data_IF_234195761538
#
_entry.id   IF_234195761538
#
_cell.length_a   1.000
_cell.length_b   1.000
_cell.length_c   1.000
_cell.angle_alpha   90.00
_cell.angle_beta   90.00
_cell.angle_gamma   90.00
#
_symmetry.space_group_name_H-M   'P 1'
#
loop_
_entity.id
_entity.type
_entity.pdbx_description
1 polymer ?
#
# COMPACT_ATOMS: atom_id res chain seq x y z
N UNK A 1 11.62 -16.53 -10.65
CA UNK A 1 12.68 -15.34 -9.83
C UNK A 1 12.93 -15.69 -8.96
N UNK A 2 14.04 -15.40 -7.85
CA UNK A 2 14.68 -14.73 -6.75
C UNK A 2 13.99 -13.69 -6.65
N UNK A 3 12.97 -13.26 -5.93
CA UNK A 3 12.40 -12.20 -5.46
C UNK A 3 12.30 -11.64 -3.93
N UNK A 4 13.31 -10.53 -3.31
CA UNK A 4 13.16 -9.90 -2.41
C UNK A 4 12.07 -9.16 -2.48
N UNK A 5 11.19 -8.83 -1.26
CA UNK A 5 9.89 -8.10 -0.87
C UNK A 5 10.39 -7.71 1.00
N UNK A 6 11.02 -6.33 0.67
CA UNK A 6 11.09 -5.77 1.92
C UNK A 6 9.56 -4.67 2.57
N UNK A 7 9.74 -4.96 3.36
CA UNK A 7 8.14 -4.98 4.09
C UNK A 7 7.02 -6.31 3.84
N UNK A 8 7.37 -7.58 3.52
CA UNK A 8 6.85 -8.36 3.13
C UNK A 8 5.94 -8.98 4.45
N UNK A 9 6.46 -8.42 5.65
CA UNK A 9 5.20 -9.12 6.66
C UNK A 9 3.97 -7.88 7.14
N UNK A 10 4.05 -7.09 6.16
CA UNK A 10 3.23 -6.42 6.58
C UNK A 10 1.40 -6.29 6.03
N UNK A 11 0.73 -5.42 5.72
CA UNK A 11 -0.48 -5.54 5.39
C UNK A 11 -0.53 -5.77 4.06
N UNK A 12 0.15 -4.94 2.78
CA UNK A 12 -0.09 -5.24 1.49
C UNK A 12 1.15 -6.17 1.01
N UNK A 13 2.41 -6.25 1.74
CA UNK A 13 3.33 -6.99 1.38
C UNK A 13 3.05 -8.18 1.67
N UNK A 14 2.41 -8.57 2.68
CA UNK A 14 2.13 -10.02 3.19
C UNK A 14 1.22 -10.29 1.64
N UNK A 15 -0.08 -9.84 0.93
CA UNK A 15 -0.54 -10.51 -0.13
C UNK A 15 0.57 -10.40 -1.30
N UNK A 16 1.37 -9.46 -1.35
CA UNK A 16 2.44 -9.59 -2.60
C UNK A 16 3.25 -10.82 -2.43
N UNK A 17 3.46 -10.94 -1.33
CA UNK A 17 4.31 -12.44 -0.74
C UNK A 17 3.47 -13.40 -1.58
N UNK A 18 2.39 -13.52 -1.01
CA UNK A 18 1.48 -15.03 -1.29
C UNK A 18 1.11 -14.77 -2.69
N UNK A 19 0.67 -13.62 -3.69
CA UNK A 19 0.82 -13.87 -4.93
C UNK A 19 2.38 -14.61 -5.62
N UNK A 20 3.01 -13.80 -5.12
CA UNK A 20 4.75 -14.10 -5.72
C UNK A 20 5.00 -15.59 -5.38
N UNK A 21 4.27 -15.93 -4.39
CA UNK A 21 4.63 -17.35 -4.27
C UNK A 21 4.20 -18.20 -4.99
N UNK A 22 2.36 -17.82 -5.11
CA UNK A 22 1.52 -18.77 -5.99
C UNK A 22 2.02 -18.45 -7.20
N UNK A 23 2.84 -17.54 -8.29
CA UNK A 23 3.24 -17.48 -9.60
C UNK A 23 4.49 -18.27 -9.25
N UNK A 24 4.75 -19.07 -8.34
CA UNK A 24 6.09 -19.92 -8.58
C UNK A 24 7.28 -19.05 -8.36
N UNK A 25 7.31 -18.14 -7.65
CA UNK A 25 8.71 -17.17 -7.85
C UNK A 25 9.12 -17.63 -6.31
N UNK A 26 10.70 -17.80 -6.01
CA UNK A 26 11.14 -18.10 -4.62
C UNK A 26 11.38 -16.20 -3.79
N UNK A 27 10.43 -16.37 -3.35
CA UNK A 27 10.48 -15.17 -2.59
C UNK A 27 11.02 -15.05 -1.14
N UNK A 28 12.04 -14.23 -0.91
CA UNK A 28 12.48 -13.71 0.50
C UNK A 28 12.26 -12.48 0.95
N UNK A 29 11.17 -12.83 2.21
CA UNK A 29 11.01 -11.40 3.25
C UNK A 29 12.02 -10.92 4.03
N UNK A 30 12.27 -9.48 3.79
CA UNK A 30 13.28 -8.54 4.27
C UNK A 30 12.11 -7.92 5.12
N UNK A 31 11.98 -8.04 5.96
CA UNK A 31 11.00 -7.35 7.78
C UNK A 31 11.69 -7.30 8.53
N UNK A 32 11.46 -6.33 9.66
CA UNK A 32 11.98 -6.39 11.52
C UNK A 32 11.06 -7.44 12.15
N UNK A 33 9.67 -7.75 11.52
CA UNK A 33 8.90 -8.73 11.83
C UNK A 33 9.06 -9.81 11.20
N UNK A 34 8.39 -11.39 11.85
CA UNK A 34 8.10 -12.20 11.15
C UNK A 34 7.15 -12.47 10.53
N UNK A 35 7.07 -13.25 8.94
CA UNK A 35 6.51 -13.40 8.13
C UNK A 35 4.85 -14.20 9.11
N UNK A 36 3.67 -13.32 8.28
CA UNK A 36 2.37 -13.85 8.60
C UNK A 36 2.07 -15.27 8.86
N UNK A 37 2.94 -15.75 7.45
CA UNK A 37 2.65 -17.31 6.78
C UNK A 37 3.85 -18.32 6.35
N UNK A 38 4.06 -18.90 6.51
CA UNK A 38 4.88 -19.89 5.47
C UNK A 38 4.89 -19.74 4.31
N UNK A 39 5.95 -20.27 3.67
CA UNK A 39 6.42 -20.45 1.97
C UNK A 39 7.37 -19.69 1.46
N UNK A 40 7.66 -18.46 1.88
CA UNK A 40 8.64 -17.56 1.72
C UNK A 40 10.05 -17.45 3.03
N UNK A 41 11.28 -17.44 2.15
CA UNK A 41 11.95 -17.13 3.41
C UNK A 41 12.13 -15.91 4.08
N UNK A 42 12.85 -15.55 5.54
CA UNK A 42 12.73 -14.95 6.19
C UNK A 42 13.96 -14.62 6.40
N UNK A 43 14.57 -12.98 6.60
CA UNK A 43 15.72 -12.29 6.75
C UNK A 43 15.12 -11.06 7.84
N UNK A 44 15.64 -11.16 9.16
CA UNK A 44 15.57 -10.08 10.27
C UNK A 44 16.06 -8.83 9.68
N UNK A 45 16.15 -8.00 8.81
CA UNK A 45 16.99 -6.80 8.50
C UNK A 45 15.93 -5.51 8.68
N UNK A 46 16.56 -4.84 9.12
CA UNK A 46 16.33 -3.08 8.57
C UNK A 46 16.61 -2.39 7.62
N UNK A 47 15.69 -1.73 6.79
CA UNK A 47 15.72 -1.34 5.54
C UNK A 47 16.92 -0.25 6.48
N UNK A 48 17.58 0.36 7.53
CA UNK A 48 18.47 0.96 7.79
C UNK A 48 19.66 0.47 7.82
N UNK A 49 19.92 -1.01 7.72
CA UNK A 49 21.18 -1.29 7.91
C UNK A 49 21.79 -2.49 6.45
N UNK A 50 22.20 -1.18 5.70
CA UNK A 50 23.03 -1.14 4.61
C UNK A 50 23.81 -2.45 3.99
N UNK A 51 24.64 -3.15 5.19
CA UNK A 51 25.39 -4.36 4.97
C UNK A 51 24.44 -5.39 5.30
N UNK A 52 23.24 -5.58 6.23
CA UNK A 52 22.39 -6.30 6.14
C UNK A 52 21.49 -6.51 5.00
N UNK A 53 20.79 -5.19 4.16
CA UNK A 53 20.65 -5.21 2.91
C UNK A 53 20.72 -6.58 1.54
N UNK A 54 22.51 -5.67 1.80
CA UNK A 54 23.44 -6.23 0.56
C UNK A 54 23.50 -7.96 0.84
N UNK A 55 23.63 -8.27 2.28
CA UNK A 55 23.65 -9.84 2.34
C UNK A 55 21.51 -10.36 2.03
N UNK A 56 21.00 -9.58 2.53
CA UNK A 56 19.90 -10.14 2.21
C UNK A 56 19.03 -10.06 0.79
N UNK A 57 19.51 -9.07 -0.25
CA UNK A 57 19.16 -9.14 -1.63
C UNK A 57 19.80 -10.08 -2.72
N UNK A 58 21.20 -10.79 -1.78
CA UNK A 58 22.49 -11.39 -2.88
C UNK A 58 21.50 -12.60 -3.81
N UNK A 59 21.91 -12.31 -4.87
CA UNK A 59 21.27 -13.58 -6.02
C UNK A 59 19.76 -13.39 -6.07
N UNK A 60 19.33 -11.74 -5.37
CA UNK A 60 17.95 -11.95 -6.02
C UNK A 60 18.02 -11.11 -7.90
N UNK A 61 16.78 -11.41 -8.30
CA UNK A 61 16.80 -10.53 -9.70
C UNK A 61 16.17 -9.79 -9.74
N UNK A 62 15.19 -9.62 -8.86
CA UNK A 62 13.94 -8.24 -8.63
C UNK A 62 14.22 -8.15 -6.91
N UNK A 63 14.19 -6.79 -6.64
CA UNK A 63 13.29 -6.43 -5.19
C UNK A 63 11.99 -5.48 -5.53
N UNK A 64 10.91 -5.87 -4.11
CA UNK A 64 9.84 -4.98 -4.25
C UNK A 64 10.09 -4.14 -2.87
N UNK A 65 10.25 -3.13 -2.89
CA UNK A 65 10.57 -2.31 -1.68
C UNK A 65 9.14 -1.47 -1.26
N UNK A 66 8.59 -2.15 -0.55
CA UNK A 66 7.63 -2.01 0.27
C UNK A 66 7.62 -1.72 1.92
N UNK A 67 8.70 -1.32 2.48
CA UNK A 67 9.36 -1.20 3.76
C UNK A 67 8.75 -0.21 3.82
N UNK A 68 8.36 0.59 4.73
CA UNK A 68 8.53 2.18 4.67
C UNK A 68 7.24 2.78 6.04
N UNK A 69 7.15 3.91 6.56
CA UNK A 69 6.27 4.62 7.62
C UNK A 69 5.42 5.14 6.37
N UNK A 70 4.32 4.79 6.33
CA UNK A 70 2.50 4.84 5.80
C UNK A 70 2.04 5.21 6.03
N UNK A 71 1.77 5.65 7.63
CA UNK A 71 0.59 6.15 8.24
C UNK A 71 1.13 7.50 8.37
N UNK A 72 -0.10 8.66 8.23
CA UNK A 72 0.32 10.11 7.87
C UNK A 72 0.56 10.70 9.75
N UNK A 73 -0.25 9.91 10.58
CA UNK A 73 -0.07 10.24 11.99
C UNK A 73 1.60 9.93 12.79
N UNK A 74 1.90 8.72 12.09
CA UNK A 74 2.60 8.00 12.40
C UNK A 74 4.10 9.43 12.10
N UNK A 75 3.93 9.30 10.80
CA UNK A 75 4.90 10.11 9.70
C UNK A 75 5.05 11.70 10.57
N UNK A 76 3.81 12.30 11.33
CA UNK A 76 3.57 13.72 12.01
C UNK A 76 4.34 13.75 13.06
N UNK A 77 3.94 12.55 13.98
CA UNK A 77 4.81 12.07 15.06
C UNK A 77 6.61 11.87 15.17
N UNK A 78 6.78 11.73 13.94
CA UNK A 78 8.52 11.20 14.11
C UNK A 78 8.74 11.79 12.96
N UNK A 79 8.87 13.17 12.30
CA UNK A 79 8.75 13.15 10.64
C UNK A 79 10.80 13.04 10.66
N UNK A 80 11.62 12.90 11.48
CA UNK A 80 12.83 12.50 11.22
C UNK A 80 13.10 10.51 11.21
N UNK A 81 12.55 10.02 11.88
CA UNK A 81 12.78 8.79 11.34
C UNK A 81 11.24 8.31 10.07
N UNK A 82 10.52 9.22 9.66
CA UNK A 82 9.89 9.22 8.79
C UNK A 82 11.14 9.16 7.52
N UNK A 83 11.77 10.69 7.38
CA UNK A 83 12.74 10.57 6.21
C UNK A 83 13.68 9.54 6.37
N UNK A 84 14.42 9.14 7.52
CA UNK A 84 15.44 8.48 7.70
C UNK A 84 15.03 6.51 7.14
N UNK A 85 13.45 6.56 7.74
CA UNK A 85 13.23 4.99 6.60
C UNK A 85 12.86 5.21 5.48
N UNK A 86 12.27 6.23 4.73
CA UNK A 86 11.67 6.66 3.75
C UNK A 86 12.23 6.79 2.72
N UNK A 87 13.42 7.54 2.72
CA UNK A 87 14.25 8.57 2.02
C UNK A 87 15.79 7.52 1.59
N UNK A 88 16.34 7.41 3.10
CA UNK A 88 17.54 7.15 3.56
C UNK A 88 17.30 5.59 3.23
N UNK A 89 16.21 5.07 3.41
CA UNK A 89 15.60 3.45 3.93
C UNK A 89 15.94 3.37 2.25
N UNK A 90 15.11 3.83 1.11
CA UNK A 90 14.97 3.57 -0.01
C UNK A 90 16.62 3.73 -0.74
N UNK A 91 17.38 5.11 -0.54
CA UNK A 91 18.76 4.91 -0.67
C UNK A 91 19.82 3.59 -0.65
N UNK A 92 19.19 2.98 0.31
CA UNK A 92 19.83 1.62 1.23
C UNK A 92 19.61 0.65 0.32
N UNK A 93 18.04 0.05 -0.10
CA UNK A 93 17.68 -0.63 -0.61
C UNK A 93 17.98 -0.45 -2.13
N UNK A 94 18.58 0.80 -3.09
CA UNK A 94 18.87 0.81 -4.78
C UNK A 94 20.56 0.45 -4.30
N UNK A 95 20.85 1.16 -3.14
CA UNK A 95 22.66 0.81 -3.16
C UNK A 95 22.68 -0.56 -3.32
N UNK A 96 21.85 -1.22 -2.23
CA UNK A 96 21.84 -3.07 -2.40
C UNK A 96 21.97 -3.71 -3.59
N UNK A 97 20.79 -2.76 -3.95
CA UNK A 97 20.44 -4.07 -5.12
C UNK A 97 21.44 -3.74 -6.37
N UNK A 98 22.13 -2.41 -6.23
CA UNK A 98 23.21 -1.80 -7.56
C UNK A 98 24.63 -2.78 -7.03
N UNK A 99 24.43 -3.01 -5.96
CA UNK A 99 26.11 -4.07 -5.47
C UNK A 99 25.90 -4.99 -5.55
N UNK A 100 24.58 -5.75 -5.63
CA UNK A 100 24.21 -7.17 -5.78
C UNK A 100 23.83 -7.52 -7.61
N UNK A 101 24.03 -6.04 -8.04
CA UNK A 101 23.48 -6.03 -9.82
C UNK A 101 22.08 -6.67 -9.92
N UNK A 102 21.17 -6.52 -8.96
CA UNK A 102 19.93 -6.80 -9.42
C UNK A 102 19.46 -6.07 -10.55
N UNK A 103 18.55 -7.15 -11.54
CA UNK A 103 18.08 -6.71 -12.20
C UNK A 103 16.91 -5.52 -12.67
N UNK A 104 16.46 -5.12 -11.77
CA UNK A 104 15.72 -4.42 -11.32
C UNK A 104 14.99 -4.29 -9.94
N UNK A 105 14.54 -2.75 -9.12
CA UNK A 105 14.08 -2.61 -7.87
C UNK A 105 12.78 -2.09 -8.19
N UNK A 106 11.61 -2.55 -7.32
CA UNK A 106 10.19 -1.65 -7.20
C UNK A 106 9.77 -0.77 -6.00
N UNK A 107 9.46 0.21 -6.68
CA UNK A 107 9.31 1.30 -5.11
C UNK A 107 7.73 1.10 -5.29
N UNK A 108 6.94 0.94 -3.42
CA UNK A 108 5.85 1.29 -3.66
C UNK A 108 5.76 2.62 -3.13
N UNK A 109 5.39 3.45 -3.80
CA UNK A 109 5.05 5.01 -4.28
C UNK A 109 3.37 5.14 -3.64
N UNK A 110 2.62 6.34 -3.67
CA UNK A 110 1.33 6.86 -3.29
C UNK A 110 0.86 7.65 -4.53
N UNK A 111 -0.50 7.45 -4.39
CA UNK A 111 -0.83 8.55 -5.39
C UNK A 111 -1.60 10.32 -4.68
N UNK A 112 -1.01 10.09 -3.01
CA UNK A 112 -0.73 11.37 -2.38
C UNK A 112 0.30 12.41 -3.25
N UNK A 113 1.43 11.94 -3.82
CA UNK A 113 1.92 12.78 -4.58
C UNK A 113 1.37 13.59 -5.50
N UNK A 114 -0.12 13.46 -5.81
CA UNK A 114 -0.93 13.93 -6.55
C UNK A 114 -1.51 15.66 -6.14
N UNK A 115 -1.79 14.98 -4.39
CA UNK A 115 -2.53 16.19 -3.67
C UNK A 115 -2.00 17.72 -3.73
N UNK A 116 -0.97 17.63 -3.80
CA UNK A 116 -0.41 19.18 -4.07
C UNK A 116 -0.38 20.29 -5.54
N UNK A 117 -1.26 19.04 -6.71
CA UNK A 117 -0.68 19.21 -7.98
C UNK A 117 -2.02 20.39 -8.43
N UNK A 118 -1.54 21.35 -9.01
CA UNK A 118 -2.29 22.25 -9.05
C UNK A 118 -3.75 22.34 -10.48
N UNK A 119 -3.29 21.20 -11.21
CA UNK A 119 -4.15 21.20 -12.14
C UNK A 119 -5.22 20.31 -12.05
N UNK A 120 -6.85 20.88 -12.54
CA UNK A 120 -7.79 20.53 -12.04
C UNK A 120 -7.86 19.26 -13.13
N UNK A 121 -8.50 18.46 -12.94
CA UNK A 121 -9.23 16.82 -13.74
C UNK A 121 -8.36 16.00 -13.61
N UNK A 122 -8.20 14.42 -14.38
CA UNK A 122 -8.02 13.34 -13.57
C UNK A 122 -6.13 13.63 -13.43
N UNK A 123 -5.51 13.14 -12.14
CA UNK A 123 -3.84 12.76 -12.49
C UNK A 123 -3.79 11.89 -13.15
N UNK A 124 -2.52 11.83 -13.98
CA UNK A 124 -2.03 10.69 -14.55
C UNK A 124 -0.56 11.04 -14.45
N UNK A 125 0.46 9.46 -14.59
CA UNK A 125 1.61 9.46 -14.53
C UNK A 125 2.60 10.60 -14.69
N UNK A 126 2.07 11.25 -16.32
CA UNK A 126 2.90 12.31 -16.64
C UNK A 126 2.64 13.88 -15.80
N UNK A 127 1.71 13.65 -15.55
CA UNK A 127 1.53 15.13 -14.79
C UNK A 127 2.12 15.50 -13.67
N UNK A 128 2.88 16.89 -14.07
CA UNK A 128 3.55 17.44 -13.10
C UNK A 128 3.57 17.67 -11.89
N UNK A 129 4.08 17.09 -11.28
CA UNK A 129 4.21 17.06 -10.04
C UNK A 129 4.81 18.38 -8.79
N UNK A 130 3.94 18.86 -8.16
CA UNK A 130 3.87 19.96 -7.13
C UNK A 130 5.25 19.45 -6.43
N UNK A 131 6.09 20.02 -6.09
CA UNK A 131 7.53 19.57 -4.91
C UNK A 131 7.43 20.72 -4.06
N UNK A 132 6.31 21.86 -3.39
CA UNK A 132 6.21 23.15 -2.89
C UNK A 132 4.36 22.03 -2.28
N UNK A 133 3.98 22.83 -0.92
CA UNK A 133 3.00 22.43 -0.59
C UNK A 133 2.43 21.16 -0.51
N UNK A 134 3.46 20.11 -0.08
CA UNK A 134 2.65 19.00 0.59
C UNK A 134 2.75 18.90 1.89
N UNK A 135 1.02 19.08 2.40
CA UNK A 135 0.78 19.03 3.75
C UNK A 135 1.26 17.79 4.53
N UNK A 136 1.95 16.72 3.87
CA UNK A 136 2.24 15.66 4.87
C UNK A 136 4.04 15.61 4.93
N UNK A 137 4.58 15.21 5.88
CA UNK A 137 6.03 14.53 5.95
C UNK A 137 5.89 13.28 5.22
N UNK A 138 4.89 12.79 4.84
CA UNK A 138 4.71 11.21 4.52
C UNK A 138 4.35 11.28 3.01
N UNK A 139 3.84 12.65 2.25
CA UNK A 139 4.10 12.85 1.21
C UNK A 139 5.35 13.54 1.02
N UNK A 140 5.70 14.18 1.12
CA UNK A 140 7.12 15.12 0.97
C UNK A 140 8.47 13.64 1.24
N UNK A 141 8.11 12.66 2.12
CA UNK A 141 9.41 11.61 2.00
C UNK A 141 9.13 10.26 0.57
N UNK A 142 7.94 10.16 0.08
CA UNK A 142 7.83 9.26 -1.06
C UNK A 142 7.76 9.61 -2.59
N UNK A 143 7.73 11.57 -2.30
CA UNK A 143 8.01 12.42 -3.41
C UNK A 143 9.84 11.86 -3.68
N UNK A 144 10.27 12.23 -2.24
CA UNK A 144 11.87 12.07 -1.86
C UNK A 144 12.37 11.24 -2.68
N UNK A 145 11.63 9.81 -2.39
CA UNK A 145 12.09 8.49 -2.43
C UNK A 145 11.86 8.52 -3.77
N UNK A 146 11.01 8.62 -4.79
CA UNK A 146 10.57 8.78 -6.40
C UNK A 146 12.04 9.60 -7.12
N UNK A 147 12.45 10.72 -6.46
CA UNK A 147 13.66 11.32 -7.19
C UNK A 147 15.03 10.44 -6.51
N UNK A 148 14.69 9.86 -5.37
CA UNK A 148 16.10 8.80 -5.37
C UNK A 148 16.36 7.77 -6.19
N UNK A 149 15.13 7.21 -6.44
CA UNK A 149 15.15 6.03 -7.02
C UNK A 149 15.29 6.47 -8.72
N UNK A 150 14.91 7.52 -9.62
CA UNK A 150 14.92 8.07 -10.94
C UNK A 150 16.27 8.43 -11.05
N UNK A 151 17.09 8.68 -10.00
CA UNK A 151 18.64 9.63 -9.74
C UNK A 151 19.40 8.41 -9.67
N UNK A 152 19.21 6.97 -9.45
CA UNK A 152 19.99 5.96 -9.29
C UNK A 152 19.94 5.06 -10.90
N UNK A 153 18.58 5.52 -11.44
CA UNK A 153 18.60 5.20 -13.04
C UNK A 153 19.14 5.64 -14.05
N UNK A 154 19.44 6.83 -13.71
CA UNK A 154 19.95 7.83 -14.45
C UNK A 154 21.23 8.28 -14.03
N UNK A 155 22.32 8.10 -13.41
CA UNK A 155 23.76 7.69 -12.81
C UNK A 155 24.08 6.35 -12.97
N UNK A 156 23.57 5.16 -12.40
CA UNK A 156 24.02 4.27 -12.31
C UNK A 156 22.90 2.87 -13.24
N UNK A 157 22.23 3.34 -14.27
CA UNK A 157 21.77 2.19 -15.15
C UNK A 157 21.09 1.47 -14.47
N UNK A 158 20.85 1.38 -13.25
CA UNK A 158 19.63 0.48 -12.57
C UNK A 158 18.06 1.11 -13.15
N UNK A 159 17.40 -0.19 -13.43
CA UNK A 159 16.08 -0.36 -13.65
C UNK A 159 15.25 -0.38 -12.46
N UNK A 160 13.80 0.56 -12.93
CA UNK A 160 13.30 0.49 -11.17
C UNK A 160 11.31 0.49 -12.06
N UNK A 161 10.94 0.33 -11.31
CA UNK A 161 9.65 0.96 -11.57
C UNK A 161 9.00 1.93 -10.58
N UNK A 162 8.10 2.50 -10.53
CA UNK A 162 7.70 3.45 -9.36
C UNK A 162 6.14 2.60 -9.42
N UNK A 163 5.39 2.26 -8.48
CA UNK A 163 3.95 2.07 -8.44
C UNK A 163 3.53 2.74 -7.12
N UNK A 164 2.31 3.96 -7.96
CA UNK A 164 1.55 4.99 -7.08
C UNK A 164 0.22 4.34 -6.81
N UNK A 165 0.17 3.71 -5.64
CA UNK A 165 -0.95 3.24 -4.61
C UNK A 165 -1.85 4.06 -4.73
N UNK A 166 -3.25 3.47 -4.69
CA UNK A 166 -4.27 4.30 -4.52
C UNK A 166 -4.58 3.70 -3.11
N UNK A 167 -5.96 3.93 -2.35
CA UNK A 167 -6.02 3.66 -0.98
C UNK A 167 -6.42 1.84 -1.09
N UNK A 168 -5.00 1.12 -0.56
CA UNK A 168 -5.40 -0.65 -0.53
C UNK A 168 -6.73 -0.93 0.90
N UNK A 169 -7.63 -1.33 0.68
CA UNK A 169 -8.39 -2.27 2.24
C UNK A 169 -8.62 -3.79 1.95
N UNK A 170 -8.70 -4.51 3.04
CA UNK A 170 -9.16 -5.88 2.83
C UNK A 170 -8.33 -6.40 4.08
N UNK A 171 -8.43 -8.43 4.26
CA UNK A 171 -8.14 -8.63 4.76
C UNK A 171 -6.34 -8.06 5.32
N UNK A 172 -6.17 -8.74 6.71
CA UNK A 172 -4.76 -8.09 7.60
C UNK A 172 -4.57 -6.25 7.29
N UNK A 173 -5.46 -5.35 6.87
CA UNK A 173 -5.56 -3.69 7.12
C UNK A 173 -4.94 -3.55 8.33
N UNK A 174 -4.71 -2.06 8.21
CA UNK A 174 -4.32 -1.92 9.90
C UNK A 174 -6.02 -1.39 10.59
N UNK A 175 -6.09 -1.49 12.15
CA UNK A 175 -7.17 -0.76 12.38
C UNK A 175 -7.19 0.05 12.54
N UNK A 176 -6.52 1.14 12.55
CA UNK A 176 -6.66 2.50 12.13
C UNK A 176 -7.05 3.09 11.29
N UNK A 177 -7.14 2.83 10.17
CA UNK A 177 -7.87 2.40 9.33
C UNK A 177 -9.36 2.57 9.14
N UNK A 178 -10.06 3.62 8.72
CA UNK A 178 -11.90 4.59 8.84
C UNK A 178 -12.54 2.60 8.20
N UNK A 179 -12.12 1.59 7.37
CA UNK A 179 -13.25 0.72 6.97
C UNK A 179 -12.98 -0.45 8.07
N UNK A 180 -11.59 -0.49 8.53
CA UNK A 180 -11.36 -1.36 10.11
C UNK A 180 -12.24 -1.10 11.07
N UNK A 181 -12.06 0.28 11.34
CA UNK A 181 -12.94 1.21 12.89
C UNK A 181 -14.44 0.80 12.38
N UNK A 182 -14.77 1.15 11.01
CA UNK A 182 -16.18 1.26 11.03
C UNK A 182 -16.69 -0.58 10.82
N UNK A 183 -15.96 -1.62 10.58
CA UNK A 183 -16.64 -2.99 10.76
C UNK A 183 -16.12 -3.34 12.28
N UNK A 184 -15.20 -2.80 13.09
CA UNK A 184 -15.38 -3.32 14.25
C UNK A 184 -16.44 -2.71 14.87
N UNK A 185 -16.53 -1.53 14.86
CA UNK A 185 -17.53 -0.76 15.67
C UNK A 185 -19.21 -1.86 15.17
N UNK A 186 -19.25 -1.92 14.16
CA UNK A 186 -20.32 -2.36 13.57
C UNK A 186 -20.54 -3.91 14.21
N UNK A 187 -19.60 -5.12 14.18
CA UNK A 187 -19.27 -5.64 14.49
C UNK A 187 -19.43 -6.09 16.32
N UNK A 188 -19.26 -4.92 16.96
CA UNK A 188 -19.45 -4.65 18.57
C UNK A 188 -21.09 -4.33 18.77
N UNK A 189 -21.53 -3.75 17.31
CA UNK A 189 -23.38 -3.44 17.92
C UNK A 189 -22.82 -1.66 18.22
N UNK A 190 -21.71 -1.01 18.14
CA UNK A 190 -21.51 0.28 18.27
C UNK A 190 -21.98 1.16 17.42
N UNK A 191 -22.38 2.37 17.80
CA UNK A 191 -22.79 3.50 16.45
C UNK A 191 -21.38 4.26 15.25
N UNK A 192 -21.61 4.34 14.10
CA UNK A 192 -20.79 4.64 13.25
C UNK A 192 -20.48 5.99 13.41
N UNK A 193 -19.33 6.64 13.40
CA UNK A 193 -18.92 7.87 13.68
C UNK A 193 -18.65 8.65 12.05
N UNK A 194 -18.92 9.49 11.37
CA UNK A 194 -19.12 10.28 10.27
C UNK A 194 -18.55 11.59 10.52
N UNK A 195 -17.01 12.15 10.51
CA UNK A 195 -16.78 13.86 10.71
C UNK A 195 -17.47 14.23 9.48
N UNK A 196 -18.08 15.65 9.58
CA UNK A 196 -18.03 16.38 8.64
C UNK A 196 -19.34 15.79 7.81
N UNK A 197 -19.62 15.97 6.41
CA UNK A 197 -20.98 15.54 5.73
C UNK A 197 -20.72 14.15 5.08
N UNK A 198 -19.38 13.53 5.23
CA UNK A 198 -19.19 11.98 4.61
C UNK A 198 -19.25 11.92 3.45
N UNK A 199 -19.19 13.27 2.49
CA UNK A 199 -18.97 13.43 1.17
C UNK A 199 -17.80 13.04 0.81
N UNK A 200 -16.74 13.30 1.42
CA UNK A 200 -14.78 13.09 0.93
C UNK A 200 -14.98 11.91 0.85
N UNK A 201 -14.29 11.54 -0.53
CA UNK A 201 -14.08 10.56 -0.82
C UNK A 201 -12.61 9.80 -1.27
N UNK A 202 -12.63 8.92 -1.90
CA UNK A 202 -11.15 8.62 -1.93
C UNK A 202 -11.53 6.91 -3.07
N UNK A 203 -10.64 6.55 -3.76
CA UNK A 203 -11.33 5.70 -5.00
C UNK A 203 -10.12 4.17 -4.03
N UNK A 204 -11.29 3.23 -3.32
CA UNK A 204 -10.35 2.18 -2.68
C UNK A 204 -9.83 1.05 -3.44
N UNK A 205 -9.07 0.65 -3.02
CA UNK A 205 -8.45 -0.66 -4.22
C UNK A 205 -8.69 -2.31 -3.49
N UNK A 206 -8.98 -2.98 -3.53
CA UNK A 206 -9.08 -4.13 -3.03
C UNK A 206 -7.46 -4.95 -3.15
N UNK A 207 -6.84 -5.50 -1.79
CA UNK A 207 -5.44 -5.46 -1.53
C UNK A 207 -4.95 -6.40 -2.57
N UNK A 208 -5.64 -7.85 -2.87
CA UNK A 208 -5.56 -8.76 -3.44
C UNK A 208 -5.65 -8.52 -4.64
N UNK A 209 -6.02 -7.07 -5.82
CA UNK A 209 -6.35 -7.11 -7.39
C UNK A 209 -4.98 -6.05 -6.72
N UNK A 210 -4.27 -5.12 -5.92
CA UNK A 210 -3.34 -4.52 -6.30
C UNK A 210 -2.14 -5.85 -5.83
N UNK A 211 -2.06 -6.93 -5.11
CA UNK A 211 -1.37 -7.62 -5.65
C UNK A 211 -0.73 -8.37 -6.18
N UNK A 212 -1.96 -8.66 -7.60
CA UNK A 212 -2.12 -9.39 -8.52
C UNK A 212 -1.36 -8.49 -9.26
N UNK A 213 -1.28 -7.42 -9.53
CA UNK A 213 -0.89 -5.99 -10.44
C UNK A 213 1.06 -6.13 -10.39
N UNK A 214 1.18 -6.89 -8.64
CA UNK A 214 2.75 -7.24 -8.83
C UNK A 214 3.19 -8.33 -9.59
N UNK A 215 2.63 -9.39 -10.02
CA UNK A 215 2.95 -10.36 -10.39
C UNK A 215 2.80 -9.78 -11.70
N UNK A 216 2.09 -9.39 -12.25
CA UNK A 216 2.16 -8.31 -14.27
C UNK A 216 3.19 -7.46 -14.21
N UNK A 217 3.85 -6.62 -13.22
CA UNK A 217 4.58 -5.88 -13.51
C UNK A 217 6.16 -6.15 -13.30
N UNK A 218 6.36 -7.65 -13.38
CA UNK A 218 7.50 -8.59 -13.47
C UNK A 218 7.65 -8.58 -15.08
N UNK A 219 6.69 -8.41 -15.71
CA UNK A 219 7.48 -7.46 -17.38
C UNK A 219 8.22 -7.10 -17.83
N UNK A 220 8.50 -7.02 -18.27
CA UNK A 220 10.11 -6.35 -19.20
C UNK A 220 9.52 -4.42 -19.83
N UNK A 221 8.57 -4.65 -19.94
CA UNK A 221 7.34 -3.89 -20.35
C UNK A 221 7.59 -2.13 -19.20
N UNK A 222 7.49 -2.63 -18.55
CA UNK A 222 7.26 -1.56 -17.05
C UNK A 222 8.95 -1.47 -16.33
N UNK A 223 9.71 -1.54 -17.00
CA UNK A 223 11.33 -1.56 -16.64
C UNK A 223 11.10 0.46 -16.72
N UNK A 224 11.36 1.17 -15.75
CA UNK A 224 11.73 2.63 -15.89
C UNK A 224 10.71 3.19 -16.27
N UNK A 225 9.44 2.53 -15.88
CA UNK A 225 8.13 3.34 -15.57
C UNK A 225 7.78 3.47 -14.09
N UNK A 226 6.81 4.52 -14.50
CA UNK A 226 5.86 4.97 -13.19
C UNK A 226 4.41 4.53 -13.64
N UNK A 227 3.63 3.53 -12.79
CA UNK A 227 2.63 3.16 -13.14
C UNK A 227 1.69 3.52 -11.96
N UNK A 228 0.34 4.18 -11.64
CA UNK A 228 -0.67 4.11 -11.07
C UNK A 228 -1.55 2.95 -10.85
N UNK A 229 -1.85 2.46 -9.49
CA UNK A 229 -2.70 1.21 -8.94
C UNK A 229 -3.83 1.72 -8.14
N UNK A 230 -4.68 2.13 -9.09
CA UNK A 230 -5.46 2.46 -8.19
C UNK A 230 -7.13 2.22 -8.48
N UNK A 231 -7.77 2.38 -7.46
CA UNK A 231 -9.61 1.53 -7.59
C UNK A 231 -10.13 2.42 -8.56
N UNK A 232 -11.25 1.31 -8.76
CA UNK A 232 -12.06 1.51 -10.11
C UNK A 232 -13.37 2.76 -9.59
N UNK A 233 -13.53 2.91 -8.71
CA UNK A 233 -14.02 4.03 -8.66
C UNK A 233 -14.50 5.08 -6.95
N UNK A 234 -14.74 6.60 -6.91
CA UNK A 234 -14.50 6.96 -5.74
C UNK A 234 -15.71 6.85 -5.26
N UNK A 235 -15.37 6.36 -3.57
CA UNK A 235 -16.10 5.52 -2.85
C UNK A 235 -16.03 6.41 -1.37
N UNK A 236 -17.07 7.55 -1.29
CA UNK A 236 -17.49 8.02 0.37
C UNK A 236 -17.58 7.51 1.77
N UNK A 237 -16.65 8.55 2.19
CA UNK A 237 -17.09 8.25 3.97
C UNK A 237 -18.43 7.63 4.18
N UNK A 238 -19.65 8.22 3.48
CA UNK A 238 -20.85 8.05 4.00
C UNK A 238 -21.42 6.53 3.36
N UNK A 239 -21.17 6.18 2.21
CA UNK A 239 -20.83 4.99 1.35
C UNK A 239 -20.22 3.55 1.83
N UNK A 240 -19.23 4.17 2.50
CA UNK A 240 -18.67 3.26 3.25
C UNK A 240 -19.59 2.52 4.56
N UNK A 241 -20.22 3.23 5.25
CA UNK A 241 -20.86 3.52 6.81
C UNK A 241 -22.54 2.50 5.85
N UNK A 242 -22.87 2.61 4.73
CA UNK A 242 -24.06 2.34 4.29
C UNK A 242 -23.41 0.76 3.79
N UNK A 243 -22.64 1.10 3.39
CA UNK A 243 -22.10 -0.83 2.88
C UNK A 243 -21.61 -1.55 4.15
N UNK A 244 -21.43 -0.45 5.36
CA UNK A 244 -21.02 -1.60 6.79
C UNK A 244 -22.16 -1.80 6.95
N UNK A 245 -22.98 -1.40 7.33
CA UNK A 245 -24.98 -1.35 7.76
C UNK A 245 -25.14 -2.49 7.18
N UNK A 246 -25.49 -2.21 5.67
CA UNK A 246 -25.98 -3.56 4.96
C UNK A 246 -25.45 -4.66 5.40
N UNK A 247 -23.66 -5.13 5.37
CA UNK A 247 -23.54 -6.23 5.84
C UNK A 247 -23.22 -6.98 7.08
N UNK A 248 -23.53 -5.96 8.27
CA UNK A 248 -23.90 -6.28 9.44
C UNK A 248 -24.88 -6.11 10.46
N UNK A 249 -25.68 -4.96 10.43
CA UNK A 249 -26.78 -4.74 11.27
C UNK A 249 -27.23 -2.90 10.61
N UNK A 250 -28.47 -3.72 9.44
CA UNK A 250 -29.10 -2.22 8.65
C UNK A 250 -29.43 -1.35 9.86
N UNK A 251 -29.96 -1.42 11.21
CA UNK A 251 -30.42 -0.90 11.89
C UNK A 251 -29.35 0.23 13.38
N UNK A 252 -27.87 -0.25 12.63
CA UNK A 252 -26.55 0.41 13.45
C UNK A 252 -26.67 2.35 13.10
N UNK A 253 -26.55 2.55 14.45
CA UNK A 253 -26.90 4.07 14.23
C UNK A 253 -25.73 5.02 13.58
N UNK A 254 -25.97 6.13 12.79
CA UNK A 254 -24.77 6.82 12.53
C UNK A 254 -24.99 8.29 12.85
N UNK A 255 -23.68 8.26 13.60
CA UNK A 255 -23.97 10.14 14.00
C UNK A 255 -22.78 10.38 13.09
N UNK A 256 -23.25 11.75 12.91
CA UNK A 256 -22.52 13.12 11.93
C UNK A 256 -22.09 13.96 13.42
N UNK A 257 -20.35 14.04 13.22
CA UNK A 257 -19.30 15.14 13.90
C UNK A 257 -18.63 15.88 13.25
N UNK A 258 -18.45 17.33 13.87
CA UNK A 258 -17.97 18.27 13.46
C UNK A 258 -16.58 18.15 12.39
N UNK A 259 -16.20 18.21 11.44
CA UNK A 259 -15.46 17.85 9.96
C UNK A 259 -13.81 18.16 11.06
N UNK A 260 -12.91 17.68 10.65
CA UNK A 260 -11.13 17.19 10.85
C UNK A 260 -10.88 18.37 10.26
N UNK A 261 -9.68 19.59 10.84
CA UNK A 261 -9.22 20.24 10.33
C UNK A 261 -8.22 19.65 9.17
N UNK A 262 -8.21 19.99 7.57
CA UNK A 262 -7.65 19.36 6.45
C UNK A 262 -7.66 18.26 6.26
N UNK A 263 -9.21 17.92 6.26
CA UNK A 263 -9.85 16.95 5.40
C UNK A 263 -9.47 17.01 4.10
N UNK A 264 -9.34 16.31 3.54
CA UNK A 264 -8.90 16.05 1.47
C UNK A 264 -10.17 16.02 1.10
N UNK A 265 -10.65 16.41 0.46
CA UNK A 265 -11.83 16.09 -0.23
C UNK A 265 -11.63 15.04 -1.51
N UNK A 266 -10.76 14.44 -2.13
CA UNK A 266 -10.70 13.84 -2.69
C UNK A 266 -10.23 13.82 -4.50
N UNK A 267 -9.61 13.23 -5.20
CA UNK A 267 -8.95 13.32 -6.40
C UNK A 267 -9.14 11.85 -7.05
N UNK A 268 -9.47 12.35 -8.37
CA UNK A 268 -9.29 10.77 -9.43
C UNK A 268 -8.35 11.04 -9.93
N UNK A 269 -7.21 9.73 -9.88
CA UNK A 269 -6.48 8.91 -10.33
C UNK A 269 -6.25 7.99 -11.52
N UNK A 270 -6.26 8.51 -12.45
CA UNK A 270 -5.88 7.25 -13.94
C UNK A 270 -5.24 6.11 -13.64
N UNK A 271 -6.05 4.61 -13.46
CA UNK A 271 -5.39 3.68 -13.85
C UNK A 271 -5.05 3.19 -15.60
N UNK A 272 -5.62 3.92 -16.25
CA UNK A 272 -5.54 3.68 -17.91
C UNK A 272 -4.07 3.18 -18.19
N UNK A 273 -2.69 3.38 -17.91
CA UNK A 273 -1.19 2.91 -17.98
C UNK A 273 -1.72 1.65 -17.78
N UNK A 274 -1.63 0.89 -16.48
CA UNK A 274 -1.49 -0.06 -15.70
C UNK A 274 -2.53 -0.93 -16.84
N UNK A 275 -3.64 -0.32 -17.19
CA UNK A 275 -4.39 -1.70 -17.99
C UNK A 275 -3.56 -1.56 -19.35
N UNK A 276 -3.42 -0.39 -20.16
CA UNK A 276 -2.67 -0.58 -21.91
C UNK A 276 -1.28 -0.97 -21.29
N UNK A 277 -0.80 -0.91 -20.30
CA UNK A 277 0.68 -1.42 -20.08
C UNK A 277 0.60 -3.13 -19.61
N UNK A 278 0.28 -3.71 -18.98
CA UNK A 278 0.18 -5.13 -18.45
C UNK A 278 -1.05 -5.65 -18.27
N UNK A 279 -2.22 -5.00 -18.93
CA UNK A 279 -3.44 -5.58 -19.23
C UNK A 279 -4.24 -5.61 -17.45
N UNK A 280 -3.74 -4.85 -16.56
CA UNK A 280 -4.22 -5.23 -14.93
C UNK A 280 -5.38 -3.61 -15.08
N UNK A 281 -6.57 -4.14 -13.94
CA UNK A 281 -7.42 -3.37 -13.80
C UNK A 281 -7.92 -3.99 -12.34
N UNK A 282 -8.28 -3.34 -11.47
CA UNK A 282 -9.12 -3.80 -10.60
C UNK A 282 -10.18 -4.50 -10.69
N UNK A 283 -10.59 -6.14 -10.30
CA UNK A 283 -11.78 -6.29 -10.52
C UNK A 283 -12.73 -7.02 -9.61
N UNK A 284 -12.17 -6.64 -8.34
CA UNK A 284 -13.02 -6.62 -6.95
C UNK A 284 -14.14 -5.32 -7.16
N UNK A 285 -15.10 -4.98 -7.14
CA UNK A 285 -16.09 -3.87 -6.57
C UNK A 285 -15.64 -3.47 -4.78
N UNK A 286 -15.84 -2.58 -4.33
CA UNK A 286 -15.86 -2.22 -3.06
C UNK A 286 -16.86 -2.76 -2.35
N UNK A 287 -17.72 -3.40 -3.11
CA UNK A 287 -18.63 -4.06 -1.77
C UNK A 287 -18.25 -5.29 -2.01
N UNK A 288 -18.19 -6.18 -2.76
CA UNK A 288 -17.52 -7.24 -2.88
C UNK A 288 -16.19 -7.62 -2.09
N UNK A 289 -15.27 -6.52 -2.31
CA UNK A 289 -14.30 -6.39 -1.14
C UNK A 289 -14.26 -6.09 -0.06
N UNK A 290 -15.40 -5.68 0.56
CA UNK A 290 -15.49 -5.25 2.19
C UNK A 290 -16.40 -7.32 2.20
N UNK A 291 -17.41 -7.29 1.46
CA UNK A 291 -18.18 -8.68 1.66
C UNK A 291 -16.99 -9.77 2.11
N UNK A 292 -15.97 -9.77 1.79
CA UNK A 292 -14.51 -10.82 1.74
C UNK A 292 -13.76 -10.26 2.78
N UNK A 293 -13.68 -8.94 3.02
CA UNK A 293 -12.87 -8.29 4.30
C UNK A 293 -14.11 -8.80 5.93
N UNK A 294 -15.04 -8.93 5.92
CA UNK A 294 -15.95 -9.20 6.89
C UNK A 294 -15.51 -10.80 6.99
N UNK A 295 -15.53 -11.85 5.68
CA UNK A 295 -15.88 -13.32 6.06
C UNK A 295 -14.30 -13.47 6.68
N UNK A 296 -13.29 -12.71 6.24
CA UNK A 296 -11.71 -12.73 7.02
C UNK A 296 -12.14 -12.67 8.45
N UNK A 297 -12.74 -11.52 9.10
CA UNK A 297 -12.97 -11.35 10.43
C UNK A 297 -13.55 -11.87 11.04
N UNK A 298 -14.69 -12.21 10.42
CA UNK A 298 -15.44 -13.65 10.64
C UNK A 298 -15.02 -15.29 11.12
N UNK A 299 -13.75 -15.28 10.47
CA UNK A 299 -13.19 -16.96 10.03
C UNK A 299 -12.13 -16.14 11.37
N UNK A 300 -11.69 -15.02 11.60
CA UNK A 300 -10.48 -14.73 12.40
C UNK A 300 -10.89 -15.08 13.78
N UNK A 301 -12.41 -14.97 14.33
CA UNK A 301 -12.73 -14.67 14.95
C UNK A 301 -13.15 -15.99 15.85
N UNK A 302 -13.69 -16.66 14.86
CA UNK A 302 -14.05 -18.52 15.41
C UNK A 302 -12.73 -19.27 15.67
N UNK A 303 -11.01 -18.78 15.05
CA UNK A 303 -10.02 -19.09 15.54
C UNK A 303 -9.66 -18.96 16.51
N UNK A 304 -9.72 -17.88 17.09
CA UNK A 304 -9.58 -16.88 18.41
C UNK A 304 -10.28 -18.02 19.60
N UNK A 305 -11.52 -17.84 18.90
CA UNK A 305 -12.47 -18.64 19.75
C UNK A 305 -12.33 -20.23 20.42
N UNK A 306 -12.12 -20.90 19.38
CA UNK A 306 -11.45 -22.40 19.54
C UNK A 306 -10.61 -22.31 20.32
N UNK A 307 -9.21 -21.61 20.34
CA UNK A 307 -8.00 -21.64 20.67
C UNK A 307 -8.48 -21.23 22.44
N UNK A 308 -9.07 -19.89 22.77
CA UNK A 308 -9.92 -19.98 23.99
C UNK A 308 -10.42 -21.03 24.22
N UNK A 309 -11.62 -21.65 24.29
CA UNK A 309 -11.99 -22.74 24.31
C UNK A 309 -11.39 -23.84 24.72
N UNK A 310 -9.87 -24.65 24.30
CA UNK A 310 -8.58 -25.24 24.62
C UNK A 310 -8.28 -25.32 25.41
N UNK A 311 -8.35 -23.62 25.76
CA UNK A 311 -7.22 -23.29 26.95
C UNK A 311 -7.70 -23.14 28.51
#
# INVERSE_FOLDING_TARGET
MNIAVTGGSGFIGSHVVDRLVAAGHRVVIIDTRPPRRAGASFRDVDITDLPGLVRATAGCDVIFHLAGVSNVNDARADPVATMDVNVTGTARVWEAARRNQVGRAILASTVWVYAAAAAEGVATEDMPLRTLGTEHVYTASKLAAELVVTSFGELFGQAYTILRYGIPFGPRMRDELVIAQFMRKALNGDKLTIHGDGLQYRNYLYVEDMADAHVLVLDDCCANQIINLEGPEPVSIRHIAEVVRGLVDPLLPVEFVPTRPGDYAGRTVSGDKARRLIGWQPETSFEDGMRLYLDWWLAGAEVDAERAGNA
#
